data_IF_019749476755
#
_entry.id   IF_019749476755
#
_cell.length_a   1.000
_cell.length_b   1.000
_cell.length_c   1.000
_cell.angle_alpha   90.00
_cell.angle_beta   90.00
_cell.angle_gamma   90.00
#
_symmetry.space_group_name_H-M   'P 1'
#
loop_
_entity.id
_entity.type
_entity.pdbx_description
1 polymer ?
#
# COMPACT_ATOMS: atom_id res chain seq x y z
N UNK A 1 -5.64 10.29 0.06
CA UNK A 1 -6.42 10.31 1.35
C UNK A 1 -5.73 9.35 1.89
N UNK A 2 -5.19 9.67 3.06
CA UNK A 2 -4.81 8.73 4.25
C UNK A 2 -5.25 9.24 5.81
N UNK A 3 -6.03 8.05 5.80
CA UNK A 3 -6.58 8.02 7.46
C UNK A 3 -5.80 7.20 8.47
N UNK A 4 -4.91 7.89 9.31
CA UNK A 4 -4.56 7.00 10.36
C UNK A 4 -5.05 7.30 12.23
N UNK A 5 -5.13 5.76 12.34
CA UNK A 5 -5.96 5.84 13.61
C UNK A 5 -4.34 5.50 14.68
N UNK A 6 -4.10 6.26 16.03
CA UNK A 6 -3.10 6.34 16.68
C UNK A 6 -3.52 6.55 18.10
N UNK A 7 -2.51 5.96 18.85
CA UNK A 7 -2.59 6.09 20.73
C UNK A 7 -1.28 7.20 20.94
N UNK A 8 -1.68 8.19 21.65
CA UNK A 8 -0.54 8.67 22.27
C UNK A 8 0.24 8.45 23.60
N UNK A 9 1.66 8.06 23.37
CA UNK A 9 2.17 7.61 24.77
C UNK A 9 2.82 8.30 25.40
N UNK A 10 3.06 9.39 25.30
CA UNK A 10 3.52 10.98 25.90
C UNK A 10 2.93 12.13 25.56
N UNK A 11 2.17 13.05 26.57
CA UNK A 11 1.52 14.00 26.28
C UNK A 11 2.09 15.15 25.15
N UNK A 12 1.57 15.65 23.89
CA UNK A 12 2.38 16.34 23.35
C UNK A 12 1.91 17.31 22.32
N UNK A 13 2.30 18.31 21.62
CA UNK A 13 1.43 19.02 20.21
C UNK A 13 1.57 18.62 19.23
N UNK A 14 2.92 18.30 19.15
CA UNK A 14 3.64 17.69 17.65
C UNK A 14 3.19 16.61 17.34
N UNK A 15 2.82 15.72 16.43
CA UNK A 15 2.67 15.14 15.00
C UNK A 15 3.55 14.99 14.26
N UNK A 16 5.17 14.16 13.97
CA UNK A 16 5.77 13.75 13.25
C UNK A 16 5.63 13.11 12.16
N UNK A 17 5.41 13.29 10.90
CA UNK A 17 5.34 12.08 9.70
C UNK A 17 6.30 12.00 8.54
N UNK A 18 6.72 11.13 8.14
CA UNK A 18 7.61 11.31 6.98
C UNK A 18 6.64 12.24 5.91
N UNK A 19 6.81 12.51 4.71
CA UNK A 19 6.76 12.82 3.58
C UNK A 19 7.59 12.94 2.45
N UNK A 20 7.69 12.76 0.67
CA UNK A 20 8.27 13.04 -0.14
C UNK A 20 7.46 13.30 -1.11
N UNK A 21 7.92 14.59 -1.76
CA UNK A 21 7.17 15.09 -3.12
C UNK A 21 5.58 14.88 -2.82
N UNK A 22 5.48 14.73 -1.79
CA UNK A 22 3.73 14.55 -2.00
C UNK A 22 2.92 16.58 -1.50
N UNK A 23 2.23 16.92 -2.03
CA UNK A 23 1.49 18.21 -1.91
C UNK A 23 0.37 17.86 -0.45
N UNK A 24 0.59 18.16 0.18
CA UNK A 24 -0.65 18.20 1.28
C UNK A 24 -1.47 18.74 1.20
N UNK A 25 -2.93 18.91 0.53
CA UNK A 25 -3.93 19.58 0.87
C UNK A 25 -4.92 19.63 1.39
N UNK A 26 -5.13 18.94 2.35
CA UNK A 26 -5.76 19.55 3.44
C UNK A 26 -5.32 18.64 4.74
N UNK A 27 -5.60 18.66 5.89
CA UNK A 27 -4.91 17.94 7.33
C UNK A 27 -5.95 18.17 8.76
N UNK A 28 -6.75 17.30 8.63
CA UNK A 28 -8.00 16.90 10.26
C UNK A 28 -7.27 16.32 11.15
N UNK A 29 -7.50 16.84 12.63
CA UNK A 29 -7.37 16.03 13.64
C UNK A 29 -8.10 15.71 14.45
N UNK A 30 -8.55 14.48 14.63
CA UNK A 30 -9.45 14.10 15.62
C UNK A 30 -9.35 13.44 16.96
N UNK A 31 -10.61 13.72 17.71
CA UNK A 31 -10.31 12.75 19.12
C UNK A 31 -11.84 12.26 19.38
N UNK A 32 -11.89 10.73 18.25
CA UNK A 32 -13.11 10.25 18.12
C UNK A 32 -13.89 11.20 17.04
N UNK A 33 -15.03 11.50 17.64
CA UNK A 33 -15.70 12.80 16.64
C UNK A 33 -15.70 14.26 16.40
N UNK A 34 -14.61 14.52 17.58
CA UNK A 34 -14.58 15.94 17.90
C UNK A 34 -13.48 16.32 17.09
N UNK A 35 -13.45 17.48 16.09
CA UNK A 35 -12.40 18.03 15.32
C UNK A 35 -11.52 18.79 16.47
N UNK A 36 -10.48 18.63 16.29
CA UNK A 36 -9.24 19.30 17.04
C UNK A 36 -8.59 20.38 16.02
N UNK A 37 -8.31 22.05 16.55
CA UNK A 37 -7.58 22.67 15.72
C UNK A 37 -6.31 22.16 16.03
N UNK A 38 -5.49 22.20 13.71
CA UNK A 38 -4.64 22.33 13.47
C UNK A 38 -4.06 23.52 13.60
N UNK A 39 -2.93 24.46 14.74
CA UNK A 39 -2.41 25.39 15.09
C UNK A 39 -1.16 25.68 13.91
N UNK A 40 -0.58 24.92 13.22
CA UNK A 40 0.27 24.93 12.63
C UNK A 40 0.73 23.96 11.86
N UNK A 41 1.04 23.65 10.27
CA UNK A 41 1.71 22.71 9.74
C UNK A 41 2.94 23.14 9.09
N UNK A 42 4.36 22.48 9.43
CA UNK A 42 5.34 22.97 9.46
C UNK A 42 5.90 21.78 7.96
N UNK A 43 6.99 21.79 6.88
CA UNK A 43 7.70 21.57 5.86
C UNK A 43 8.83 21.61 6.48
N UNK A 44 9.64 22.65 7.18
CA UNK A 44 10.58 23.03 7.53
C UNK A 44 12.02 22.19 7.49
N UNK A 45 12.15 20.94 7.95
CA UNK A 45 12.79 19.69 7.48
C UNK A 45 12.54 18.82 6.31
N UNK A 46 13.57 18.70 5.63
CA UNK A 46 13.88 17.89 4.66
C UNK A 46 12.87 16.00 4.75
N UNK A 47 11.94 15.93 4.30
CA UNK A 47 11.27 14.81 4.25
C UNK A 47 10.37 14.69 5.36
N UNK A 48 10.16 15.91 6.12
CA UNK A 48 9.20 15.69 7.59
C UNK A 48 8.21 16.52 7.56
N UNK A 49 7.16 16.11 7.97
CA UNK A 49 5.77 16.78 8.06
C UNK A 49 5.30 17.31 9.35
N UNK A 50 5.48 18.04 10.27
CA UNK A 50 5.45 18.60 11.42
C UNK A 50 3.82 19.12 11.36
N UNK A 51 3.00 18.56 12.29
CA UNK A 51 1.45 19.08 12.95
C UNK A 51 1.47 19.70 13.99
N UNK A 52 1.13 21.00 14.32
CA UNK A 52 0.67 21.13 16.06
C UNK A 52 -0.70 21.52 16.59
N UNK A 53 -1.09 21.03 16.93
CA UNK A 53 -2.41 21.02 17.35
C UNK A 53 -2.92 21.57 18.80
N UNK A 54 -3.74 22.74 18.95
CA UNK A 54 -3.93 23.77 19.15
C UNK A 54 -4.17 23.45 21.05
N UNK A 55 -4.38 22.27 21.34
CA UNK A 55 -4.33 21.77 22.61
C UNK A 55 -3.17 20.49 23.08
N UNK A 56 -2.70 20.12 23.85
CA UNK A 56 -2.38 18.83 24.11
C UNK A 56 -2.86 17.32 24.10
N UNK A 57 -2.59 16.50 23.22
CA UNK A 57 -3.11 14.77 22.66
C UNK A 57 -2.32 14.49 23.80
N UNK A 58 -3.59 13.91 24.86
CA UNK A 58 -3.57 12.98 26.02
C UNK A 58 -2.33 12.12 26.14
N UNK A 59 -2.48 11.46 26.88
CA UNK A 59 -1.76 9.73 26.56
C UNK A 59 -2.97 9.03 26.95
N UNK A 60 -2.53 7.84 26.17
CA UNK A 60 -3.23 6.54 26.42
C UNK A 60 -4.69 7.07 25.76
N UNK A 61 -4.90 7.95 24.81
CA UNK A 61 -5.83 8.08 23.93
C UNK A 61 -5.78 7.61 22.60
N UNK A 62 -7.31 7.46 22.06
CA UNK A 62 -7.32 7.51 20.84
C UNK A 62 -7.05 8.30 19.90
N UNK A 63 -6.43 8.37 18.79
CA UNK A 63 -6.73 10.06 17.96
C UNK A 63 -7.10 9.59 16.18
N UNK A 64 -7.34 10.31 15.53
CA UNK A 64 -7.46 9.67 14.28
C UNK A 64 -6.68 11.08 13.53
N UNK A 65 -5.98 10.80 12.45
CA UNK A 65 -5.69 12.13 11.68
C UNK A 65 -5.68 12.17 10.45
N UNK A 66 -6.38 12.52 9.61
CA UNK A 66 -7.01 12.37 8.35
C UNK A 66 -6.51 13.60 7.36
N UNK A 67 -4.99 13.01 5.98
CA UNK A 67 -4.21 13.65 5.62
C UNK A 67 -4.94 13.69 4.00
N UNK A 68 -5.73 15.01 2.97
CA UNK A 68 -5.10 14.64 1.90
C UNK A 68 -4.22 15.42 1.31
N UNK A 69 -3.80 14.55 -0.03
CA UNK A 69 -2.61 15.01 -0.75
C UNK A 69 -2.16 14.44 -2.25
N UNK A 70 -1.96 14.89 -2.95
CA UNK A 70 -1.41 14.71 -4.45
C UNK A 70 -0.07 14.86 -4.36
N UNK A 71 0.26 13.41 -5.61
CA UNK A 71 1.87 13.64 -5.60
C UNK A 71 1.62 13.41 -7.59
N UNK A 72 3.10 13.65 -7.88
CA UNK A 72 3.36 12.93 -9.17
C UNK A 72 3.64 11.84 -10.23
N UNK A 73 3.66 10.83 -10.43
CA UNK A 73 4.00 9.40 -10.46
C UNK A 73 4.93 9.46 -11.53
N UNK A 74 6.54 10.24 -11.10
CA UNK A 74 7.42 10.23 -12.46
C UNK A 74 8.87 10.25 -11.58
N UNK A 75 9.00 8.71 -11.32
CA UNK A 75 10.14 8.16 -10.49
C UNK A 75 10.59 7.05 -11.33
N UNK A 76 11.80 7.58 -12.50
CA UNK A 76 12.55 6.42 -12.84
C UNK A 76 13.02 5.45 -12.52
N UNK A 77 13.66 5.81 -10.98
CA UNK A 77 14.06 4.55 -10.30
C UNK A 77 13.56 3.59 -10.23
N UNK A 78 12.45 3.26 -10.41
CA UNK A 78 11.01 2.25 -9.79
C UNK A 78 11.29 2.24 -8.24
N UNK A 79 11.37 3.03 -7.73
CA UNK A 79 11.28 3.39 -6.49
C UNK A 79 9.79 4.38 -5.98
N UNK A 80 9.64 4.00 -4.67
CA UNK A 80 8.22 4.95 -4.37
C UNK A 80 7.05 4.54 -5.26
N UNK A 81 5.96 5.36 -5.63
CA UNK A 81 4.49 4.94 -6.76
C UNK A 81 5.64 4.99 -8.23
N UNK A 82 5.76 4.54 -8.98
CA UNK A 82 5.83 4.32 -10.02
C UNK A 82 5.33 4.13 -11.45
N UNK A 83 5.29 4.24 -12.82
CA UNK A 83 5.12 3.77 -13.95
C UNK A 83 6.08 2.86 -14.65
N UNK A 84 5.47 1.65 -14.99
CA UNK A 84 6.61 1.16 -15.81
C UNK A 84 6.03 0.56 -17.43
N UNK A 85 6.48 0.79 -18.34
CA UNK A 85 6.37 0.05 -19.59
C UNK A 85 6.44 -1.13 -19.47
N UNK A 86 5.67 -2.15 -20.26
CA UNK A 86 5.61 -2.96 -20.72
C UNK A 86 4.54 -3.75 -21.98
N UNK A 87 5.00 -4.95 -22.64
CA UNK A 87 4.69 -5.34 -23.96
C UNK A 87 3.50 -5.92 -24.02
N UNK A 88 2.30 -5.81 -24.77
CA UNK A 88 1.08 -6.43 -24.71
C UNK A 88 1.27 -6.76 -26.36
N UNK A 89 1.58 -7.75 -26.58
CA UNK A 89 1.69 -8.17 -28.19
C UNK A 89 2.83 -6.68 -29.00
N UNK A 90 2.22 -6.15 -29.73
CA UNK A 90 2.82 -4.92 -30.62
C UNK A 90 2.53 -3.51 -29.74
N UNK A 91 1.12 -3.82 -28.89
CA UNK A 91 1.63 -2.50 -27.96
C UNK A 91 2.03 -2.23 -26.84
N UNK A 92 2.62 -1.39 -26.56
CA UNK A 92 3.15 -0.66 -25.45
C UNK A 92 1.86 -0.15 -24.54
N UNK A 93 1.93 -0.87 -23.24
CA UNK A 93 0.96 -0.98 -22.27
C UNK A 93 1.91 -0.35 -20.83
N UNK A 94 1.22 0.37 -19.67
CA UNK A 94 1.74 0.98 -19.02
C UNK A 94 1.26 0.25 -17.64
N UNK A 95 1.78 -0.27 -16.53
CA UNK A 95 1.61 -0.38 -15.39
C UNK A 95 1.97 0.28 -14.38
N UNK A 96 1.38 1.10 -13.16
CA UNK A 96 1.45 1.68 -12.04
C UNK A 96 1.90 0.77 -10.84
N UNK A 97 3.33 0.72 -10.16
CA UNK A 97 3.49 -0.03 -9.07
C UNK A 97 4.49 0.73 -7.97
N UNK A 98 3.97 0.00 -6.83
CA UNK A 98 5.01 0.12 -5.82
C UNK A 98 6.62 -0.42 -5.43
N UNK A 99 7.51 -0.02 -4.93
CA UNK A 99 8.65 -0.43 -4.56
C UNK A 99 9.26 0.63 -3.17
N UNK A 100 8.98 -0.08 -2.13
CA UNK A 100 8.79 0.89 -0.88
C UNK A 100 9.82 0.89 0.07
N UNK A 101 10.93 -0.72 -0.22
CA UNK A 101 11.79 -0.24 0.32
C UNK A 101 13.14 0.20 0.14
N UNK A 102 14.05 1.07 1.03
CA UNK A 102 13.99 0.94 2.61
C UNK A 102 13.33 2.30 3.11
N UNK A 103 12.85 3.14 2.80
CA UNK A 103 12.17 4.20 2.65
C UNK A 103 11.44 5.11 2.17
N UNK A 104 10.81 4.85 0.84
CA UNK A 104 10.03 5.44 -0.22
C UNK A 104 8.49 4.93 0.28
N UNK A 105 7.87 4.58 1.40
CA UNK A 105 6.98 4.56 1.63
C UNK A 105 5.83 6.13 2.14
N UNK A 106 7.27 6.99 2.36
CA UNK A 106 6.80 8.26 2.59
C UNK A 106 6.37 8.75 1.24
N UNK A 107 7.02 8.66 0.11
CA UNK A 107 6.50 8.97 -1.56
C UNK A 107 4.93 8.87 -1.89
N UNK A 108 4.60 8.21 -1.70
CA UNK A 108 3.01 7.48 -1.42
C UNK A 108 1.90 8.02 -0.73
N UNK A 109 2.13 7.42 0.74
CA UNK A 109 1.36 8.50 1.55
C UNK A 109 2.33 8.87 2.73
N UNK A 110 1.76 10.07 3.52
CA UNK A 110 1.95 10.63 4.90
C UNK A 110 2.38 9.31 5.34
N UNK A 111 3.50 9.06 6.57
CA UNK A 111 3.23 8.15 7.11
C UNK A 111 4.54 8.23 8.35
N UNK A 112 4.51 7.40 9.50
CA UNK A 112 5.90 6.80 10.67
C UNK A 112 6.87 5.82 9.57
N UNK A 113 7.91 6.43 8.83
CA UNK A 113 8.29 5.24 7.44
C UNK A 113 9.47 4.95 8.62
N UNK A 114 9.44 4.29 9.30
CA UNK A 114 10.14 3.37 10.09
C UNK A 114 9.82 2.02 9.77
N UNK A 115 10.43 0.67 10.16
CA UNK A 115 10.34 -0.77 10.26
C UNK A 115 9.55 -1.03 11.51
N UNK A 116 10.06 -0.73 12.88
CA UNK A 116 9.56 -0.55 13.76
C UNK A 116 7.91 0.28 14.11
N UNK A 117 7.52 0.94 13.27
CA UNK A 117 6.38 1.52 13.04
C UNK A 117 5.43 1.07 12.31
N UNK A 118 5.10 -0.10 12.80
CA UNK A 118 4.22 -1.65 12.44
C UNK A 118 2.70 -1.01 12.30
N UNK A 119 1.43 -0.87 11.39
CA UNK A 119 0.56 -1.05 11.47
C UNK A 119 -0.50 -1.71 10.82
N UNK A 120 -1.72 -1.47 10.68
CA UNK A 120 -2.71 -2.44 10.18
C UNK A 120 -3.12 -1.23 8.50
N UNK A 121 -3.01 -2.18 7.25
CA UNK A 121 -3.59 -1.08 6.36
C UNK A 121 -4.75 -1.76 5.79
N UNK A 122 -5.78 -0.72 5.67
CA UNK A 122 -6.44 -0.56 4.43
C UNK A 122 -6.71 0.04 3.01
N UNK A 123 -7.00 -0.62 2.48
CA UNK A 123 -6.85 0.22 0.78
C UNK A 123 -8.03 0.03 0.42
N UNK A 124 -8.19 0.92 -0.87
CA UNK A 124 -8.96 1.52 -1.71
C UNK A 124 -8.10 2.43 -2.86
N UNK A 125 -8.64 1.44 -3.88
CA UNK A 125 -7.59 2.05 -5.35
C UNK A 125 -8.98 2.24 -5.88
N UNK A 126 -8.83 3.35 -6.83
CA UNK A 126 -9.71 4.12 -8.06
C UNK A 126 -8.68 3.81 -9.20
N UNK A 127 -9.06 3.29 -10.01
CA UNK A 127 -8.24 3.25 -11.38
C UNK A 127 -9.39 3.03 -12.46
N UNK A 128 -9.01 3.15 -13.36
CA UNK A 128 -9.30 3.33 -14.63
C UNK A 128 -10.06 2.01 -15.32
N UNK A 129 -11.17 2.10 -16.14
CA UNK A 129 -12.23 1.23 -16.17
C UNK A 129 -11.35 -0.14 -16.93
N UNK A 130 -11.38 -1.18 -17.08
CA UNK A 130 -11.14 -1.98 -17.73
C UNK A 130 -9.46 -2.13 -16.89
N UNK A 131 -8.99 -2.07 -16.40
CA UNK A 131 -7.82 -1.98 -15.36
C UNK A 131 -8.27 -2.85 -14.41
N UNK A 132 -7.16 -3.72 -13.53
CA UNK A 132 -7.09 -4.26 -12.26
C UNK A 132 -6.60 -3.77 -10.96
N UNK A 133 -6.59 -3.64 -9.71
CA UNK A 133 -5.74 -3.42 -8.77
C UNK A 133 -5.73 -4.47 -8.13
N UNK A 134 -4.24 -3.99 -7.54
CA UNK A 134 -3.62 -5.80 -6.83
C UNK A 134 -2.96 -4.55 -5.16
N UNK A 135 -3.34 -5.26 -4.49
CA UNK A 135 -2.98 -4.64 -3.07
C UNK A 135 -2.37 -6.32 -2.70
N UNK A 136 -1.45 -6.15 -1.06
CA UNK A 136 -1.21 -7.26 -0.36
C UNK A 136 -2.01 -7.89 -0.32
N UNK A 137 -3.41 -7.45 0.56
CA UNK A 137 -4.68 -7.98 0.34
C UNK A 137 -5.58 -8.65 -0.61
N UNK A 138 -6.32 -9.39 -0.59
CA UNK A 138 -7.41 -9.96 -1.37
C UNK A 138 -8.65 -8.86 -1.63
N UNK A 139 -9.15 -8.30 -2.87
CA UNK A 139 -10.26 -7.67 -3.07
C UNK A 139 -11.15 -8.43 -2.50
N UNK A 140 -12.27 -7.12 -1.78
CA UNK A 140 -13.41 -7.71 -1.62
C UNK A 140 -14.84 -6.89 -2.00
N UNK A 141 -14.92 -6.08 -2.63
CA UNK A 141 -15.33 -5.55 -3.35
C UNK A 141 -14.79 -4.68 -4.91
N UNK A 142 -15.71 -4.46 -6.01
CA UNK A 142 -15.36 -3.80 -7.38
C UNK A 142 -15.92 -3.24 -7.46
N UNK A 143 -16.53 -2.19 -7.71
CA UNK A 143 -17.77 -1.02 -8.44
C UNK A 143 -16.89 -0.44 -9.73
N UNK A 144 -17.78 -0.32 -10.74
CA UNK A 144 -17.48 0.19 -11.86
C UNK A 144 -18.67 1.56 -11.93
N UNK A 145 -17.87 2.56 -11.97
CA UNK A 145 -18.66 3.95 -12.65
C UNK A 145 -18.50 5.17 -12.94
N UNK A 146 -18.60 5.26 -14.38
CA UNK A 146 -17.92 6.70 -14.98
C UNK A 146 -16.62 6.54 -15.93
N UNK A 147 -16.29 5.27 -15.83
CA UNK A 147 -15.13 4.99 -16.93
C UNK A 147 -14.03 5.11 -15.79
N UNK A 148 -14.30 4.54 -14.10
CA UNK A 148 -13.74 3.82 -13.13
C UNK A 148 -14.20 3.33 -12.34
N UNK A 149 -12.78 2.28 -11.70
CA UNK A 149 -13.02 0.87 -11.27
C UNK A 149 -12.66 1.30 -10.08
N UNK A 150 -13.43 1.25 -8.48
CA UNK A 150 -13.18 1.41 -7.51
C UNK A 150 -13.10 -0.21 -6.69
N UNK A 151 -11.83 -0.83 -6.46
CA UNK A 151 -11.20 -2.00 -5.76
C UNK A 151 -11.07 -1.61 -4.16
N UNK A 152 -11.65 -2.21 -3.23
CA UNK A 152 -11.57 -2.43 -1.94
C UNK A 152 -10.90 -3.60 -1.52
N UNK A 153 -10.29 -3.46 -0.70
CA UNK A 153 -9.33 -4.89 -0.35
C UNK A 153 -9.50 -5.00 1.37
N UNK A 154 -9.41 -6.07 2.21
CA UNK A 154 -9.15 -6.39 3.03
C UNK A 154 -8.19 -6.05 3.86
N UNK A 155 -8.92 -6.00 5.24
CA UNK A 155 -7.30 -5.34 5.98
C UNK A 155 -6.58 -6.17 6.30
N UNK A 156 -5.01 -5.53 6.49
CA UNK A 156 -3.51 -6.44 6.48
C UNK A 156 -3.26 -6.42 7.93
N UNK A 157 -2.40 -7.61 8.56
CA UNK A 157 -1.73 -8.13 9.59
C UNK A 157 -0.98 -6.62 10.01
N UNK A 158 -0.84 -7.07 10.65
CA UNK A 158 0.14 -5.70 11.53
C UNK A 158 1.46 -6.02 10.72
N UNK A 159 2.32 -5.05 9.91
CA UNK A 159 3.20 -4.80 8.88
C UNK A 159 3.91 -3.65 8.81
N UNK A 160 4.93 -3.61 8.60
CA UNK A 160 5.90 -2.22 8.31
C UNK A 160 5.29 -1.60 6.94
N UNK A 161 5.54 -0.07 7.08
CA UNK A 161 5.51 0.99 5.72
C UNK A 161 5.86 0.42 4.56
N UNK A 162 7.37 -0.42 4.42
CA UNK A 162 7.72 -0.72 3.13
C UNK A 162 7.25 -2.17 2.66
N UNK A 163 6.48 -2.70 2.82
CA UNK A 163 5.79 -4.14 2.97
C UNK A 163 4.68 -3.87 1.87
N UNK A 164 4.46 -1.99 2.08
CA UNK A 164 2.75 -1.98 1.16
C UNK A 164 3.27 -1.98 -0.35
N UNK A 165 2.08 -2.91 -1.10
CA UNK A 165 2.42 -2.98 -2.21
C UNK A 165 1.34 -2.64 -3.13
N UNK A 166 1.10 -1.98 -3.86
CA UNK A 166 -0.10 -1.86 -5.15
C UNK A 166 0.40 -2.22 -6.16
N UNK A 167 -0.42 -2.75 -7.64
CA UNK A 167 -0.45 -2.27 -8.86
C UNK A 167 -1.41 -2.20 -9.36
N UNK A 168 -1.35 -1.81 -10.50
CA UNK A 168 -2.63 -1.18 -11.26
C UNK A 168 -2.44 -1.26 -12.63
N UNK A 169 -2.95 -2.48 -13.57
CA UNK A 169 -3.27 -2.76 -15.06
C UNK A 169 -3.70 -3.90 -15.19
N UNK A 170 -2.63 -4.26 -16.58
CA UNK A 170 -3.93 -5.30 -17.44
C UNK A 170 -3.25 -6.35 -18.01
N UNK A 171 -1.99 -7.05 -17.01
CA UNK A 171 -0.74 -8.08 -17.25
C UNK A 171 -1.62 -8.72 -17.11
N UNK A 172 -1.75 -10.23 -17.83
CA UNK A 172 -2.01 -11.73 -18.02
C UNK A 172 -1.33 -12.21 -16.70
N UNK A 173 -2.07 -13.20 -16.16
CA UNK A 173 -1.47 -13.94 -15.16
C UNK A 173 -1.88 -15.73 -15.55
N UNK A 174 -1.09 -16.11 -14.52
CA UNK A 174 -1.64 -17.86 -14.45
C UNK A 174 -1.59 -17.82 -12.99
N UNK A 175 -2.76 -18.35 -12.56
CA UNK A 175 -3.25 -19.30 -10.99
C UNK A 175 -3.28 -20.43 -11.12
N UNK A 176 -2.66 -20.97 -9.64
CA UNK A 176 -2.99 -22.03 -8.92
C UNK A 176 -3.19 -21.89 -7.68
N UNK A 177 -3.58 -23.00 -6.71
CA UNK A 177 -3.60 -23.23 -5.18
C UNK A 177 -3.10 -24.09 -4.58
N UNK A 178 -2.28 -23.29 -3.25
CA UNK A 178 -1.83 -24.57 -2.11
C UNK A 178 -2.96 -25.64 -1.70
N UNK A 179 -2.50 -26.73 -1.27
CA UNK A 179 -3.26 -27.72 -0.96
C UNK A 179 -4.16 -26.72 0.35
N UNK A 180 -3.79 -26.15 0.90
CA UNK A 180 -4.50 -25.02 1.90
C UNK A 180 -5.85 -24.37 1.57
N UNK A 181 -5.47 -24.20 0.59
CA UNK A 181 -6.86 -23.05 -0.15
C UNK A 181 -5.90 -21.45 -0.52
N UNK A 182 -4.63 -21.42 -0.65
CA UNK A 182 -4.20 -20.38 -0.60
C UNK A 182 -3.58 -19.84 -2.22
N UNK A 183 -4.31 -18.65 -2.71
CA UNK A 183 -4.50 -18.79 -4.18
C UNK A 183 -3.05 -17.44 -4.70
N UNK A 184 -2.96 -18.46 -5.47
CA UNK A 184 -1.09 -17.94 -5.92
C UNK A 184 -1.60 -17.42 -7.63
N UNK A 185 -1.06 -16.73 -7.53
CA UNK A 185 -0.98 -16.13 -8.91
C UNK A 185 0.31 -15.16 -9.63
N UNK A 186 1.00 -15.33 -11.03
CA UNK A 186 1.93 -14.64 -11.35
C UNK A 186 1.54 -14.42 -12.35
N UNK A 187 1.81 -12.75 -12.18
CA UNK A 187 1.76 -11.78 -13.27
C UNK A 187 2.49 -11.52 -14.10
N UNK A 188 2.68 -12.00 -15.61
CA UNK A 188 3.64 -10.85 -16.28
C UNK A 188 2.99 -10.60 -17.52
N UNK A 189 3.69 -10.28 -18.34
CA UNK A 189 3.98 -9.94 -19.82
C UNK A 189 3.50 -11.16 -20.59
N UNK A 190 2.42 -10.42 -21.83
CA UNK A 190 2.04 -11.59 -22.11
C UNK A 190 3.34 -12.67 -22.98
N UNK A 191 4.04 -12.34 -23.46
CA UNK A 191 4.99 -13.22 -24.34
C UNK A 191 5.97 -13.62 -23.01
N UNK A 192 5.83 -13.58 -22.14
CA UNK A 192 6.33 -14.08 -20.97
C UNK A 192 5.58 -14.95 -20.09
N UNK A 193 4.16 -15.14 -20.03
CA UNK A 193 3.18 -15.27 -19.30
C UNK A 193 3.56 -17.17 -19.82
N UNK A 194 3.88 -17.47 -20.57
CA UNK A 194 4.31 -19.46 -20.44
C UNK A 194 5.46 -19.36 -19.56
N UNK A 195 6.34 -18.49 -19.56
CA UNK A 195 7.87 -18.77 -18.77
C UNK A 195 7.63 -18.67 -16.85
N UNK A 196 6.20 -18.53 -16.59
CA UNK A 196 5.94 -18.37 -15.33
C UNK A 196 5.58 -19.90 -14.82
N UNK A 197 5.01 -20.76 -15.85
CA UNK A 197 4.89 -22.43 -15.64
C UNK A 197 5.74 -23.13 -14.59
N UNK A 198 7.21 -22.74 -14.69
CA UNK A 198 7.84 -23.77 -13.10
C UNK A 198 7.64 -22.88 -11.79
N UNK A 199 7.59 -21.40 -12.19
CA UNK A 199 7.27 -20.76 -10.65
C UNK A 199 5.82 -21.37 -10.02
N UNK A 200 5.04 -21.27 -11.56
CA UNK A 200 3.52 -21.65 -10.72
C UNK A 200 3.50 -22.71 -10.43
N UNK A 201 4.42 -24.02 -10.93
CA UNK A 201 4.36 -25.32 -10.58
C UNK A 201 5.53 -25.39 -9.01
N UNK A 202 6.42 -24.82 -8.55
CA UNK A 202 7.22 -24.77 -7.37
C UNK A 202 6.39 -23.71 -6.41
N UNK A 203 6.02 -22.67 -6.51
CA UNK A 203 5.75 -22.01 -5.41
C UNK A 203 4.80 -22.57 -4.35
N UNK A 204 3.59 -23.67 -4.80
CA UNK A 204 3.11 -23.74 -3.93
C UNK A 204 3.76 -24.27 -2.94
N UNK A 205 4.40 -25.86 -3.86
CA UNK A 205 5.65 -26.62 -2.82
C UNK A 205 6.97 -26.10 -1.76
N UNK A 206 7.19 -24.84 -2.56
CA UNK A 206 8.13 -24.30 -1.64
C UNK A 206 7.25 -23.68 -0.63
N UNK A 207 5.77 -23.06 -0.75
CA UNK A 207 5.32 -22.49 0.26
C UNK A 207 4.80 -23.72 1.52
N UNK A 208 4.39 -25.07 0.98
CA UNK A 208 4.10 -25.83 1.86
C UNK A 208 5.22 -26.05 2.82
N UNK A 209 6.64 -26.37 2.25
CA UNK A 209 7.73 -26.67 2.57
C UNK A 209 7.82 -25.68 3.66
N UNK A 210 7.74 -24.10 3.66
CA UNK A 210 8.33 -23.53 4.53
C UNK A 210 7.15 -23.49 6.08
N UNK A 211 6.21 -23.72 5.33
CA UNK A 211 4.73 -23.82 6.42
C UNK A 211 5.16 -25.51 6.73
N UNK A 212 5.60 -26.30 6.47
CA UNK A 212 6.46 -27.60 7.51
C UNK A 212 7.65 -26.92 8.38
N UNK A 213 8.67 -26.50 7.50
CA UNK A 213 9.78 -26.29 8.18
C UNK A 213 9.28 -25.20 9.30
N UNK A 214 8.76 -23.95 9.56
CA UNK A 214 8.72 -23.20 10.09
C UNK A 214 7.41 -22.94 11.30
N UNK A 215 6.83 -24.66 11.33
CA UNK A 215 5.47 -25.07 11.67
C UNK A 215 4.74 -23.79 11.74
N UNK A 216 4.17 -22.92 11.09
CA UNK A 216 3.39 -21.93 10.80
C UNK A 216 2.72 -21.51 9.17
N UNK A 217 1.55 -21.29 9.22
CA UNK A 217 0.71 -21.61 8.21
C UNK A 217 1.12 -19.92 7.67
N UNK A 218 0.94 -20.08 6.36
CA UNK A 218 1.69 -18.86 5.26
C UNK A 218 0.06 -18.08 5.60
N UNK A 219 0.19 -17.02 6.61
CA UNK A 219 -1.17 -15.59 6.68
C UNK A 219 -2.30 -15.24 6.46
N UNK A 220 -2.16 -15.40 4.95
CA UNK A 220 -2.75 -14.90 3.78
C UNK A 220 -3.18 -15.56 2.69
N UNK A 221 -4.71 -15.19 2.11
CA UNK A 221 -5.47 -16.11 1.36
C UNK A 221 -4.59 -16.05 0.17
N UNK A 222 -3.72 -14.83 -0.34
CA UNK A 222 -3.17 -15.13 -1.63
C UNK A 222 -1.44 -14.59 -1.52
N UNK A 223 -0.74 -14.76 -3.01
CA UNK A 223 0.60 -15.22 -2.68
C UNK A 223 0.06 -14.22 -4.21
N UNK A 224 1.11 -13.18 -4.56
CA UNK A 224 1.45 -13.10 -5.56
C UNK A 224 2.65 -12.49 -5.94
N UNK A 225 2.88 -13.12 -7.51
CA UNK A 225 4.27 -12.69 -7.95
C UNK A 225 4.21 -11.92 -9.26
N UNK A 226 5.01 -10.90 -9.40
CA UNK A 226 4.97 -9.99 -10.55
C UNK A 226 6.26 -10.14 -11.58
N UNK A 227 6.49 -10.41 -12.61
CA UNK A 227 7.27 -10.45 -13.35
C UNK A 227 7.74 -9.70 -14.17
#
# INVERSE_FOLDING_TARGET
MTRMEFIVRQATRRIQLNVKHLNITAVRLYNSTEEIHVDEISEDFPQLLDIFSSMDLLPERNYSLTLEFRAKINNPKYAGIFTAPYKHGSENRYKTATHLQPQEARSLFPCIDSPEAKARFEATIIHPEGTYALFNMKETNISTKGGWTTTTFLRSPIMSTYLFAMVVGTMPYRETYTARGVRIRIYAEAEKLNDTSLALSLTPRLLAFFEDYFQLPYPLEKLGGLM
#
